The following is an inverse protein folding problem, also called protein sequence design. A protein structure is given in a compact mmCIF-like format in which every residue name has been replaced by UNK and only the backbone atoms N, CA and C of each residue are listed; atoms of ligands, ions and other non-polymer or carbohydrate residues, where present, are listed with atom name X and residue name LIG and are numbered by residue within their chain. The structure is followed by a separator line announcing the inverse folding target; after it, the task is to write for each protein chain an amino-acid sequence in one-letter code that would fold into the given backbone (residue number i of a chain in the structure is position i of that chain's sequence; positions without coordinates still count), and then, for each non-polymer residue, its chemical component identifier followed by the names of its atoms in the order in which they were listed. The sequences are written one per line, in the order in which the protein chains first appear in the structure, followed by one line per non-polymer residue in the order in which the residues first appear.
data_IF_348063822627
#
_entry.id   IF_348063822627
#
_cell.length_a   1.000
_cell.length_b   1.000
_cell.length_c   1.000
_cell.angle_alpha   90.00
_cell.angle_beta   90.00
_cell.angle_gamma   90.00
#
_symmetry.space_group_name_H-M   'P 1'
#
loop_
_entity.id
_entity.type
_entity.pdbx_description
1 polymer ?
#
# COMPACT_ATOMS: atom_id res chain seq x y z
N UNK A 1 -6.12 -17.82 -20.99
CA UNK A 1 -5.53 -16.98 -19.38
C UNK A 1 -6.50 -15.92 -19.45
N UNK A 2 -7.36 -15.69 -17.82
CA UNK A 2 -8.24 -14.61 -17.53
C UNK A 2 -7.27 -13.12 -17.95
N UNK A 3 -8.02 -12.10 -18.34
CA UNK A 3 -6.93 -10.64 -18.34
C UNK A 3 -6.37 -10.40 -17.10
N UNK A 4 -6.85 -10.92 -16.27
CA UNK A 4 -6.20 -10.54 -14.93
C UNK A 4 -4.99 -11.18 -14.31
N UNK A 5 -4.67 -12.46 -15.18
CA UNK A 5 -3.46 -13.85 -14.65
C UNK A 5 -2.15 -12.61 -14.99
N UNK A 6 -1.27 -13.30 -13.68
CA UNK A 6 0.16 -13.02 -13.72
C UNK A 6 0.07 -13.66 -14.95
N UNK A 7 1.26 -12.41 -16.14
CA UNK A 7 1.98 -12.78 -17.17
C UNK A 7 3.67 -13.99 -16.37
N UNK A 8 3.92 -14.23 -17.52
CA UNK A 8 5.54 -15.23 -16.99
C UNK A 8 6.31 -14.15 -16.52
N UNK A 9 6.21 -13.33 -17.16
CA UNK A 9 7.63 -12.18 -16.81
C UNK A 9 7.33 -12.27 -14.89
N UNK A 10 5.94 -11.58 -14.72
CA UNK A 10 5.50 -11.78 -12.95
C UNK A 10 5.72 -12.96 -12.15
N UNK A 11 5.51 -13.90 -12.88
CA UNK A 11 5.37 -15.19 -12.45
C UNK A 11 6.96 -16.00 -12.42
N UNK A 12 8.09 -15.69 -13.10
CA UNK A 12 9.28 -15.69 -12.84
C UNK A 12 10.00 -15.25 -11.80
N UNK A 13 9.66 -13.61 -11.23
CA UNK A 13 10.02 -13.06 -10.21
C UNK A 13 9.32 -13.45 -9.19
N UNK A 14 8.41 -13.84 -8.95
CA UNK A 14 7.18 -13.99 -7.30
C UNK A 14 7.37 -15.24 -6.57
N UNK A 15 7.86 -16.70 -8.03
CA UNK A 15 8.26 -17.85 -7.37
C UNK A 15 8.88 -17.91 -6.95
N UNK A 16 9.95 -16.88 -6.45
CA UNK A 16 11.23 -17.15 -6.09
C UNK A 16 11.28 -16.55 -4.96
N UNK A 17 10.19 -16.24 -4.00
CA UNK A 17 9.27 -15.97 -2.55
C UNK A 17 8.79 -17.01 -2.26
N UNK A 18 8.18 -18.10 -3.51
CA UNK A 18 6.91 -18.96 -2.78
C UNK A 18 8.00 -20.01 -1.75
N UNK A 19 7.07 -20.46 -0.89
CA UNK A 19 7.54 -21.95 -0.73
C UNK A 19 7.73 -23.22 -1.46
N UNK A 20 8.30 -24.16 -1.34
CA UNK A 20 8.55 -24.95 -2.51
C UNK A 20 6.96 -25.99 -2.12
N UNK A 21 6.21 -25.84 -3.74
CA UNK A 21 5.12 -26.93 -3.76
C UNK A 21 5.33 -28.15 -2.93
N UNK A 22 6.11 -28.98 -3.50
CA UNK A 22 6.36 -30.30 -2.84
C UNK A 22 6.89 -30.28 -1.37
N UNK A 23 6.24 -30.66 -0.89
CA UNK A 23 6.65 -30.97 0.83
C UNK A 23 7.52 -32.60 1.04
N UNK A 24 7.24 -33.15 -0.20
CA UNK A 24 7.88 -34.44 0.71
C UNK A 24 7.04 -35.34 1.41
N UNK A 25 6.11 -34.66 2.34
CA UNK A 25 5.19 -35.24 3.01
C UNK A 25 4.00 -36.30 2.53
N UNK A 26 3.94 -37.25 3.18
CA UNK A 26 2.47 -37.87 2.15
C UNK A 26 1.14 -36.88 2.61
N UNK A 27 -0.05 -36.82 1.56
CA UNK A 27 -0.98 -36.59 1.53
C UNK A 27 -1.09 -35.70 0.06
N UNK A 28 -2.39 -34.93 0.46
CA UNK A 28 -3.03 -34.39 -1.04
C UNK A 28 -1.86 -33.45 -1.54
N UNK A 29 -1.71 -33.58 -2.89
CA UNK A 29 -0.73 -32.41 -3.32
C UNK A 29 -1.17 -30.87 -3.51
N UNK A 30 -0.12 -29.99 -3.15
CA UNK A 30 -0.98 -28.66 -3.01
C UNK A 30 -1.61 -28.15 -4.30
N UNK A 31 -2.56 -27.65 -4.61
CA UNK A 31 -2.39 -26.27 -5.56
C UNK A 31 -1.61 -26.03 -6.23
N UNK A 32 -1.14 -25.76 -7.45
CA UNK A 32 -0.15 -24.76 -8.17
C UNK A 32 -0.11 -23.45 -7.44
N UNK A 33 1.01 -23.06 -7.01
CA UNK A 33 0.95 -21.55 -6.70
C UNK A 33 0.23 -20.46 -7.28
N UNK A 34 0.74 -20.47 -8.79
CA UNK A 34 0.47 -19.67 -9.97
C UNK A 34 -1.04 -19.87 -9.81
N UNK A 35 -1.59 -20.66 -9.86
CA UNK A 35 -3.10 -20.78 -10.08
C UNK A 35 -3.81 -20.22 -8.86
N UNK A 36 -3.09 -20.55 -6.88
CA UNK A 36 -3.83 -19.51 -6.58
C UNK A 36 -3.47 -17.80 -6.59
N UNK A 37 -2.46 -18.00 -7.28
CA UNK A 37 -1.93 -16.64 -7.16
C UNK A 37 -2.93 -15.76 -8.20
N UNK A 38 -3.27 -16.10 -9.12
CA UNK A 38 -4.24 -16.28 -10.24
C UNK A 38 -5.65 -15.54 -9.49
N UNK A 39 -6.10 -16.70 -8.89
CA UNK A 39 -6.90 -16.37 -8.01
C UNK A 39 -6.92 -15.10 -7.16
N UNK A 40 -6.29 -14.75 -6.23
CA UNK A 40 -5.59 -13.61 -5.20
C UNK A 40 -6.27 -12.76 -6.50
N UNK A 41 -5.01 -12.09 -7.11
CA UNK A 41 -5.31 -11.29 -8.36
C UNK A 41 -6.59 -10.74 -8.69
N UNK A 42 -7.19 -12.01 -9.44
CA UNK A 42 -8.69 -11.78 -9.51
C UNK A 42 -9.51 -10.91 -8.47
N UNK A 43 -9.62 -11.79 -7.36
CA UNK A 43 -10.09 -11.04 -5.81
C UNK A 43 -9.80 -9.70 -5.82
N UNK A 44 -8.47 -9.27 -6.04
CA UNK A 44 -7.81 -7.98 -5.66
C UNK A 44 -8.61 -7.22 -6.60
N UNK A 45 -8.61 -7.37 -8.26
CA UNK A 45 -9.35 -6.49 -8.92
C UNK A 45 -10.57 -6.84 -9.02
N UNK A 46 -11.37 -7.66 -8.77
CA UNK A 46 -13.16 -7.87 -9.04
C UNK A 46 -13.55 -7.15 -8.03
N UNK A 47 -13.13 -7.36 -6.33
CA UNK A 47 -13.79 -7.08 -5.22
C UNK A 47 -14.53 -8.17 -4.75
N UNK A 48 -14.95 -9.22 -5.49
CA UNK A 48 -15.58 -10.13 -5.22
C UNK A 48 -15.40 -10.80 -3.57
N UNK A 49 -16.43 -11.81 -3.15
CA UNK A 49 -16.11 -12.38 -1.94
C UNK A 49 -15.84 -13.56 -2.19
N UNK A 50 -14.98 -14.17 -1.36
CA UNK A 50 -14.10 -15.43 -1.47
C UNK A 50 -14.59 -16.24 -1.58
N UNK A 51 -16.00 -16.92 -1.24
CA UNK A 51 -16.81 -17.79 -1.51
C UNK A 51 -16.97 -17.52 -3.31
N UNK A 52 -17.23 -16.65 -4.02
CA UNK A 52 -17.82 -16.40 -4.99
C UNK A 52 -16.67 -16.24 -6.24
N UNK A 53 -14.91 -17.08 -5.89
CA UNK A 53 -14.31 -17.20 -6.66
C UNK A 53 -14.51 -18.36 -8.10
N UNK A 54 -14.22 -17.76 -9.24
CA UNK A 54 -14.45 -18.77 -10.11
C UNK A 54 -13.59 -20.33 -9.95
N UNK A 55 -14.33 -21.12 -9.84
CA UNK A 55 -13.82 -22.86 -10.01
C UNK A 55 -12.54 -23.03 -10.69
N UNK A 56 -12.27 -22.59 -11.82
CA UNK A 56 -11.19 -22.09 -12.24
C UNK A 56 -9.62 -21.93 -11.71
N UNK A 57 -10.00 -21.09 -10.68
CA UNK A 57 -9.16 -20.84 -9.51
C UNK A 57 -8.53 -21.82 -8.18
N UNK A 58 -9.42 -22.74 -8.27
CA UNK A 58 -9.44 -23.92 -7.52
C UNK A 58 -10.43 -23.74 -6.27
N UNK A 59 -10.64 -24.40 -5.17
CA UNK A 59 -11.52 -24.37 -4.28
C UNK A 59 -11.24 -23.19 -3.06
N UNK A 60 -12.16 -22.24 -3.11
CA UNK A 60 -12.25 -20.68 -2.25
C UNK A 60 -11.53 -20.72 -1.40
N UNK A 61 -11.50 -21.86 -0.55
CA UNK A 61 -11.19 -22.21 0.99
C UNK A 61 -10.03 -22.59 0.84
N UNK A 62 -8.76 -22.65 -0.24
CA UNK A 62 -7.87 -23.42 -0.60
C UNK A 62 -6.72 -22.12 -0.97
N UNK A 63 -7.65 -21.46 -2.00
CA UNK A 63 -7.04 -20.08 -2.32
C UNK A 63 -6.52 -19.05 -0.97
N UNK A 64 -7.94 -19.00 0.33
CA UNK A 64 -7.91 -17.67 0.78
C UNK A 64 -7.00 -18.39 2.15
N UNK A 65 -6.90 -19.44 2.34
CA UNK A 65 -6.23 -20.17 3.19
C UNK A 65 -4.39 -19.63 2.86
N UNK A 66 -4.17 -20.15 1.94
CA UNK A 66 -2.67 -19.95 1.20
C UNK A 66 -2.85 -18.31 1.12
N UNK A 67 -3.39 -17.36 0.82
CA UNK A 67 -3.77 -15.47 1.09
C UNK A 67 -2.88 -15.77 2.81
N UNK A 68 -4.18 -16.13 3.22
CA UNK A 68 -3.99 -15.64 4.92
C UNK A 68 -2.54 -16.57 5.00
N UNK A 69 -2.07 -17.36 5.23
CA UNK A 69 -0.67 -17.79 5.30
C UNK A 69 0.23 -17.08 5.07
N UNK A 70 0.03 -16.46 3.54
CA UNK A 70 1.54 -15.46 2.83
C UNK A 70 1.27 -14.70 3.36
N UNK A 71 0.07 -13.77 4.06
CA UNK A 71 -0.15 -12.54 4.45
C UNK A 71 0.76 -12.81 6.67
N UNK A 72 0.82 -13.92 7.10
CA UNK A 72 1.33 -13.80 8.16
C UNK A 72 3.18 -14.22 8.34
N UNK A 73 3.34 -14.47 7.26
CA UNK A 73 4.87 -14.92 6.64
C UNK A 73 5.29 -13.16 5.99
N UNK A 74 4.65 -12.08 6.05
CA UNK A 74 4.85 -11.14 5.24
C UNK A 74 5.16 -11.11 3.88
N UNK A 75 4.71 -11.92 3.34
CA UNK A 75 5.22 -12.81 1.91
C UNK A 75 5.48 -11.20 0.76
N UNK A 76 4.14 -10.73 0.72
CA UNK A 76 4.10 -9.48 -0.13
C UNK A 76 4.54 -8.16 0.24
N UNK A 77 5.41 -7.38 1.39
CA UNK A 77 5.74 -6.71 1.52
C UNK A 77 7.49 -7.07 0.95
N UNK A 78 7.98 -8.84 1.67
CA UNK A 78 9.17 -9.01 1.05
C UNK A 78 9.25 -8.70 -0.18
N UNK A 79 8.41 -8.84 -1.24
CA UNK A 79 8.02 -9.09 -2.76
C UNK A 79 8.14 -7.69 -2.79
N UNK A 80 7.24 -6.44 -3.07
CA UNK A 80 7.90 -5.25 -2.82
C UNK A 80 8.98 -4.30 -2.35
N UNK A 81 9.28 -5.13 -1.17
CA UNK A 81 11.18 -4.65 -0.82
C UNK A 81 11.92 -5.51 -2.23
N UNK A 82 11.79 -6.39 -2.11
CA UNK A 82 12.81 -6.80 -3.46
C UNK A 82 12.65 -6.31 -4.86
N UNK A 83 11.68 -5.52 -5.04
CA UNK A 83 10.89 -5.09 -6.52
C UNK A 83 11.93 -3.60 -6.26
N UNK A 84 11.76 -3.16 -5.40
CA UNK A 84 12.19 -1.51 -4.99
C UNK A 84 13.74 -1.78 -4.55
N UNK A 85 14.04 -2.77 -3.98
CA UNK A 85 15.73 -2.65 -3.96
C UNK A 85 16.89 -3.07 -5.19
N UNK A 86 15.56 -3.89 -6.28
CA UNK A 86 16.01 -4.09 -7.37
C UNK A 86 16.10 -2.38 -8.07
N UNK A 87 15.09 -1.87 -8.34
CA UNK A 87 14.62 -0.52 -9.02
C UNK A 87 16.19 0.66 -8.80
N UNK A 88 16.40 0.36 -7.05
CA UNK A 88 17.11 1.36 -6.29
C UNK A 88 18.69 0.99 -6.79
N UNK A 89 19.25 -0.41 -7.37
CA UNK A 89 20.46 -0.68 -7.71
C UNK A 89 20.38 -0.43 -9.08
N UNK A 90 19.17 -0.52 -10.04
CA UNK A 90 19.36 0.04 -11.09
C UNK A 90 19.25 1.18 -11.80
N UNK A 91 18.97 2.08 -10.76
CA UNK A 91 18.84 3.82 -10.59
C UNK A 91 17.99 4.19 -11.00
N UNK A 92 16.51 3.25 -11.13
CA UNK A 92 15.27 4.12 -11.84
C UNK A 92 14.42 4.62 -10.81
N UNK A 93 15.33 5.04 -9.05
CA UNK A 93 14.46 5.42 -8.48
C UNK A 93 14.54 7.39 -8.29
N UNK A 94 13.52 7.88 -8.64
CA UNK A 94 13.60 9.41 -8.25
C UNK A 94 14.00 9.88 -6.96
N UNK A 95 15.54 11.09 -6.47
CA UNK A 95 15.30 10.93 -5.75
C UNK A 95 15.17 12.51 -6.10
N UNK A 96 14.77 13.20 -6.88
CA UNK A 96 14.78 14.88 -7.07
C UNK A 96 13.37 15.19 -6.05
N UNK A 97 12.16 14.34 -6.43
CA UNK A 97 10.90 14.17 -5.67
C UNK A 97 9.91 13.45 -4.90
N UNK A 98 9.68 13.70 -3.99
CA UNK A 98 9.14 12.50 -3.50
C UNK A 98 7.69 13.13 -3.17
N UNK A 99 6.46 12.36 -3.09
CA UNK A 99 5.24 13.15 -3.22
C UNK A 99 4.76 11.80 -1.77
N UNK A 100 3.96 12.52 -1.25
CA UNK A 100 3.08 12.22 0.09
C UNK A 100 1.34 12.78 -0.33
N UNK A 101 0.73 11.65 -0.38
CA UNK A 101 -0.88 11.80 -0.32
C UNK A 101 -1.62 10.73 0.93
N UNK A 102 -2.69 11.46 0.85
CA UNK A 102 -4.12 10.64 2.07
C UNK A 102 -5.09 10.10 1.29
N UNK A 103 -5.50 9.29 1.18
CA UNK A 103 -6.98 9.21 0.67
C UNK A 103 -7.87 8.15 1.59
N UNK A 104 -9.10 8.10 1.63
CA UNK A 104 -10.73 7.57 2.79
C UNK A 104 -10.89 6.44 1.69
N UNK A 105 -10.98 5.02 2.29
CA UNK A 105 -11.29 3.98 1.64
C UNK A 105 -12.26 3.78 2.44
N UNK A 106 -13.52 3.93 2.16
CA UNK A 106 -14.85 3.05 2.69
C UNK A 106 -14.55 1.49 3.05
N UNK A 107 -15.33 1.23 4.29
CA UNK A 107 -14.94 -0.22 4.73
C UNK A 107 -16.45 -0.50 4.82
N UNK A 108 -16.43 -1.52 3.73
CA UNK A 108 -18.04 -2.34 3.80
C UNK A 108 -18.46 -2.89 5.50
N UNK A 109 -19.67 -2.68 5.62
CA UNK A 109 -20.05 -3.19 7.07
C UNK A 109 -19.31 -4.77 7.74
N UNK A 110 -18.57 -5.51 6.38
CA UNK A 110 -18.13 -6.53 7.03
C UNK A 110 -16.68 -6.56 6.99
N UNK A 111 -16.06 -5.59 7.26
CA UNK A 111 -14.55 -5.22 7.75
C UNK A 111 -14.66 -5.11 9.03
N UNK A 112 -16.07 -4.68 9.44
CA UNK A 112 -16.45 -4.15 10.98
C UNK A 112 -16.22 -5.33 12.06
N UNK A 113 -17.11 -6.47 11.37
CA UNK A 113 -16.91 -7.68 11.85
C UNK A 113 -15.89 -8.55 12.21
N UNK A 114 -14.73 -7.69 12.88
CA UNK A 114 -13.55 -8.41 12.96
C UNK A 114 -13.81 -9.24 14.45
N UNK A 115 -13.51 -9.97 14.86
CA UNK A 115 -13.79 -11.16 15.58
C UNK A 115 -13.55 -10.07 17.35
N UNK A 116 -14.17 -9.80 17.71
CA UNK A 116 -13.88 -8.68 19.04
C UNK A 116 -12.91 -10.30 20.17
N UNK A 117 -11.61 -10.07 20.81
CA UNK A 117 -11.09 -10.48 21.50
C UNK A 117 -11.44 -9.82 23.31
N UNK A 118 -10.88 -10.15 24.18
CA UNK A 118 -11.42 -9.50 25.32
C UNK A 118 -11.22 -7.67 25.20
N UNK A 119 -10.84 -6.81 24.47
CA UNK A 119 -10.37 -6.05 24.08
C UNK A 119 -11.91 -5.17 23.64
N UNK A 120 -11.95 -3.80 23.78
CA UNK A 120 -13.19 -2.72 23.85
C UNK A 120 -13.00 -2.79 22.01
N UNK A 121 -14.50 -2.36 21.99
CA UNK A 121 -15.03 -2.31 20.33
C UNK A 121 -14.17 -1.19 19.64
N UNK A 122 -13.45 0.10 20.35
CA UNK A 122 -12.97 0.67 19.91
C UNK A 122 -11.61 0.68 19.47
N UNK A 123 -11.03 -0.05 20.96
CA UNK A 123 -9.05 -0.09 20.29
C UNK A 123 -9.55 -1.47 19.57
N UNK A 124 -10.14 -2.07 19.65
CA UNK A 124 -10.13 -3.40 18.30
C UNK A 124 -10.21 -2.75 16.88
N UNK A 125 -10.80 -1.55 16.58
CA UNK A 125 -10.90 -0.61 15.25
C UNK A 125 -10.27 -0.03 15.35
N UNK A 126 -9.30 0.55 16.30
CA UNK A 126 -8.00 1.46 15.91
C UNK A 126 -7.03 0.26 15.58
N UNK A 127 -6.37 -0.62 16.28
CA UNK A 127 -6.00 -1.65 15.72
C UNK A 127 -5.83 -2.17 14.46
N UNK A 128 -6.71 -1.89 14.01
CA UNK A 128 -7.22 -2.48 12.34
C UNK A 128 -7.70 -1.28 11.75
N UNK A 129 -7.11 -0.50 12.08
CA UNK A 129 -7.50 1.44 11.10
C UNK A 129 -8.51 1.40 10.68
N UNK A 130 -9.83 0.93 11.70
CA UNK A 130 -11.22 1.48 11.35
C UNK A 130 -11.50 2.80 12.08
N UNK A 131 -12.31 3.54 10.80
CA UNK A 131 -12.85 4.83 12.25
C UNK A 131 -14.23 5.03 11.70
N UNK A 132 -15.50 6.28 12.61
CA UNK A 132 -16.30 6.28 11.81
C UNK A 132 -15.98 7.84 11.03
N UNK A 133 -16.39 8.29 9.91
CA UNK A 133 -16.11 9.38 9.08
C UNK A 133 -17.78 9.65 9.41
N UNK A 134 -18.12 11.29 8.61
CA UNK A 134 -19.12 11.45 7.82
C UNK A 134 -20.33 10.57 7.10
N UNK A 135 -18.80 10.03 6.52
CA UNK A 135 -19.45 8.80 5.06
C UNK A 135 -19.76 7.60 6.26
N UNK A 136 -19.55 6.83 7.23
CA UNK A 136 -19.67 5.93 7.82
C UNK A 136 -18.18 4.99 8.06
N UNK A 137 -18.11 3.70 8.17
CA UNK A 137 -16.66 3.23 8.64
C UNK A 137 -15.64 3.65 7.41
N UNK A 138 -14.74 3.78 7.83
CA UNK A 138 -13.61 4.28 6.31
C UNK A 138 -12.71 3.80 7.16
N UNK A 139 -11.11 3.63 6.30
CA UNK A 139 -9.75 3.44 6.86
C UNK A 139 -9.44 4.60 5.46
N UNK A 140 -8.14 5.45 6.44
CA UNK A 140 -7.09 6.42 5.63
C UNK A 140 -6.07 5.56 5.14
N UNK A 141 -5.65 5.79 4.46
CA UNK A 141 -4.68 5.68 3.27
C UNK A 141 -3.53 6.24 3.15
N UNK A 142 -2.01 6.14 3.68
CA UNK A 142 -1.49 7.14 3.51
C UNK A 142 -0.32 6.68 2.55
N UNK A 143 0.14 7.21 1.92
CA UNK A 143 0.99 6.74 0.10
C UNK A 143 2.16 7.71 -0.04
N UNK A 144 3.56 6.95 -0.40
CA UNK A 144 4.86 7.54 -0.62
C UNK A 144 5.18 7.65 -1.57
N UNK A 145 5.28 7.99 -2.46
CA UNK A 145 5.68 7.80 -3.85
C UNK A 145 7.34 8.59 -4.24
N UNK A 146 7.82 7.89 -4.91
CA UNK A 146 8.88 8.86 -5.82
C UNK A 146 8.32 9.58 -6.96
N UNK A 147 9.19 10.96 -7.59
CA UNK A 147 8.61 11.69 -8.84
C UNK A 147 8.05 11.04 -10.05
N UNK A 148 8.17 9.59 -9.66
CA UNK A 148 8.05 8.75 -11.27
C UNK A 148 6.64 8.28 -10.99
N UNK A 149 6.60 7.97 -9.47
CA UNK A 149 4.92 7.27 -9.25
C UNK A 149 5.50 5.90 -8.66
N UNK A 150 6.79 5.55 -8.10
CA UNK A 150 6.70 4.38 -7.93
C UNK A 150 6.63 4.55 -6.68
N UNK A 151 5.19 3.52 -6.04
CA UNK A 151 5.21 3.26 -4.16
C UNK A 151 6.33 3.09 -3.63
N UNK A 152 6.45 4.09 -2.24
CA UNK A 152 7.76 3.71 -1.96
C UNK A 152 7.31 3.04 -0.24
N UNK A 153 5.76 3.78 0.09
CA UNK A 153 5.60 2.73 1.20
C UNK A 153 3.85 3.40 1.24
N UNK A 154 3.59 2.73 2.02
CA UNK A 154 1.81 2.70 2.20
C UNK A 154 1.59 2.29 3.92
N UNK A 155 0.85 3.52 4.24
CA UNK A 155 0.40 2.99 6.01
C UNK A 155 -1.04 3.20 6.10
N UNK A 156 -1.62 3.11 7.00
CA UNK A 156 -3.20 2.87 7.09
C UNK A 156 -3.47 3.32 8.64
N UNK A 157 -4.67 4.14 8.81
CA UNK A 157 -5.13 4.92 9.91
C UNK A 157 -6.78 5.05 9.27
N UNK A 158 -7.29 4.98 11.01
CA UNK A 158 -8.82 5.10 11.23
C UNK A 158 -9.16 6.37 10.09
N UNK A 159 -10.44 6.37 9.46
CA UNK A 159 -10.57 6.86 8.92
C UNK A 159 -10.82 8.40 8.97
N UNK A 160 -10.85 9.17 9.86
CA UNK A 160 -11.10 10.06 10.45
C UNK A 160 -9.65 10.37 11.44
N UNK A 161 -9.03 9.99 11.12
CA UNK A 161 -7.29 10.49 11.45
C UNK A 161 -6.81 11.73 10.29
N UNK A 162 -6.26 12.55 11.25
CA UNK A 162 -5.40 13.80 10.28
C UNK A 162 -4.16 13.35 9.77
N UNK A 163 -3.69 13.66 8.80
CA UNK A 163 -2.58 13.10 8.03
C UNK A 163 -1.25 13.67 8.20
N UNK A 164 -1.42 15.27 8.90
CA UNK A 164 0.21 15.12 9.75
C UNK A 164 0.50 14.36 10.72
N UNK A 165 -0.05 14.01 11.76
CA UNK A 165 0.43 12.55 12.66
C UNK A 165 0.88 11.53 12.33
N UNK A 166 0.86 11.07 11.05
CA UNK A 166 1.05 9.53 10.45
C UNK A 166 2.61 9.87 9.36
N UNK A 167 2.84 11.06 9.44
CA UNK A 167 3.44 11.83 8.22
C UNK A 167 5.25 10.72 8.88
N UNK A 168 5.63 11.00 10.02
CA UNK A 168 6.87 10.32 10.30
C UNK A 168 6.38 9.01 10.52
N UNK A 169 6.24 8.50 10.62
CA UNK A 169 5.26 7.15 10.39
C UNK A 169 5.59 6.38 9.29
N UNK A 170 4.75 7.10 8.27
CA UNK A 170 4.89 7.02 6.76
C UNK A 170 6.40 6.72 6.43
N UNK A 171 7.02 8.01 6.73
CA UNK A 171 8.41 8.13 6.27
C UNK A 171 9.34 7.18 6.48
N UNK A 172 9.21 6.90 7.75
CA UNK A 172 10.07 5.33 8.39
C UNK A 172 9.91 4.29 7.87
N UNK A 173 8.35 4.12 7.22
CA UNK A 173 8.04 3.33 6.32
C UNK A 173 8.59 2.79 5.57
N UNK A 174 9.39 3.50 5.10
CA UNK A 174 9.88 3.43 3.29
C UNK A 174 10.88 2.06 3.07
N UNK A 175 10.50 2.01 2.33
CA UNK A 175 11.35 0.48 1.68
C UNK A 175 12.74 0.75 1.52
N UNK A 176 12.80 1.60 1.03
CA UNK A 176 14.70 2.62 0.93
C UNK A 176 15.17 2.67 2.36
N UNK A 177 16.11 2.93 2.33
CA UNK A 177 16.68 3.14 4.06
C UNK A 177 17.28 4.94 4.36
N UNK A 178 16.14 5.43 4.34
CA UNK A 178 15.95 6.84 4.14
C UNK A 178 17.19 7.40 5.38
N UNK A 179 17.68 6.77 6.30
CA UNK A 179 18.63 7.48 6.91
C UNK A 179 19.35 7.79 7.05
N UNK A 180 20.52 7.47 5.51
CA UNK A 180 21.51 7.52 4.52
C UNK A 180 21.19 8.93 4.08
N UNK A 181 21.93 9.80 3.85
CA UNK A 181 21.59 10.86 3.21
C UNK A 181 21.32 10.97 1.70
N UNK A 182 22.07 10.11 1.37
CA UNK A 182 22.61 9.96 -0.23
C UNK A 182 21.06 8.98 -0.76
N UNK A 183 20.04 8.48 0.39
CA UNK A 183 18.63 8.05 0.25
C UNK A 183 17.76 8.87 0.76
N UNK A 184 17.60 10.11 0.81
CA UNK A 184 16.82 10.69 0.86
C UNK A 184 16.58 11.55 -0.48
N UNK A 185 15.18 12.37 -0.66
CA UNK A 185 14.63 12.97 -1.45
C UNK A 185 15.20 14.29 -1.57
N UNK A 186 15.58 14.88 -2.57
CA UNK A 186 15.85 16.28 -2.63
C UNK A 186 14.45 17.29 -1.96
N UNK A 187 13.64 16.84 -2.23
CA UNK A 187 12.44 17.87 -2.24
C UNK A 187 11.13 16.73 -1.60
N UNK A 188 10.08 17.24 -1.25
CA UNK A 188 9.12 16.14 -0.88
C UNK A 188 7.73 17.21 -1.07
N UNK A 189 6.78 16.74 -1.82
CA UNK A 189 5.49 17.52 -1.70
C UNK A 189 4.34 16.86 -1.50
N UNK A 190 3.74 17.41 -0.54
CA UNK A 190 2.29 16.88 -0.29
C UNK A 190 1.37 17.93 0.03
N UNK A 191 -0.36 17.69 0.09
CA UNK A 191 -1.39 18.69 0.55
C UNK A 191 -0.97 19.20 1.65
N UNK A 192 -1.66 20.52 1.66
CA UNK A 192 -2.40 21.38 3.24
C UNK A 192 -2.41 20.50 4.07
N UNK A 193 -3.53 18.97 4.05
CA UNK A 193 -3.04 18.19 5.11
C UNK A 193 -2.08 18.19 6.07
N UNK A 194 -0.71 17.56 4.74
CA UNK A 194 0.51 17.89 5.65
C UNK A 194 1.12 19.16 6.38
N UNK A 195 0.41 20.28 5.93
CA UNK A 195 1.03 21.24 6.63
C UNK A 195 1.49 21.48 7.93
N UNK A 196 2.23 21.29 9.30
CA UNK A 196 2.55 21.21 10.38
C UNK A 196 4.18 21.76 10.63
N UNK A 197 3.96 22.73 11.79
CA UNK A 197 5.83 22.92 12.30
C UNK A 197 6.27 21.38 12.12
N UNK A 198 5.75 20.27 12.92
CA UNK A 198 6.48 19.24 12.98
C UNK A 198 6.83 18.74 11.78
N UNK A 199 6.29 18.67 10.49
CA UNK A 199 6.43 18.05 9.61
C UNK A 199 7.40 19.11 8.82
N UNK A 200 7.64 20.42 8.80
CA UNK A 200 8.80 21.11 8.41
C UNK A 200 10.31 20.64 9.26
N UNK A 201 10.27 20.70 10.44
CA UNK A 201 11.30 20.33 11.48
C UNK A 201 11.73 18.93 11.04
N UNK A 202 10.76 18.03 10.79
CA UNK A 202 11.24 17.15 10.07
C UNK A 202 12.11 16.77 9.06
N UNK A 203 11.54 16.92 8.26
CA UNK A 203 12.47 17.76 6.63
C UNK A 203 13.40 18.98 6.80
N UNK A 204 13.68 19.48 7.29
CA UNK A 204 14.62 20.25 7.47
C UNK A 204 15.92 19.88 8.24
N UNK A 205 15.25 19.12 9.40
CA UNK A 205 16.37 18.57 10.07
C UNK A 205 17.43 16.85 9.41
N UNK A 206 16.64 16.65 8.12
CA UNK A 206 16.33 15.63 7.11
C UNK A 206 17.70 16.12 5.58
N UNK A 207 17.23 17.87 5.88
CA UNK A 207 18.13 18.52 4.62
C UNK A 207 16.99 18.43 3.26
N UNK A 208 15.49 17.69 3.33
CA UNK A 208 14.33 17.86 2.56
C UNK A 208 14.07 18.97 2.50
N UNK A 209 14.12 19.26 0.89
CA UNK A 209 13.41 20.74 0.89
C UNK A 209 11.56 20.47 0.59
N UNK A 210 11.02 21.83 1.70
CA UNK A 210 9.60 21.42 1.90
C UNK A 210 8.80 21.81 0.75
N UNK A 211 7.89 21.39 -0.16
CA UNK A 211 7.02 21.77 -1.22
C UNK A 211 5.58 21.29 -0.54
N UNK A 212 5.62 21.47 0.49
CA UNK A 212 3.90 21.54 1.07
C UNK A 212 3.35 22.91 1.15
N UNK A 213 2.72 23.39 0.05
CA UNK A 213 1.94 24.75 0.59
C UNK A 213 0.79 24.77 2.34
N UNK A 214 1.51 25.97 2.59
CA UNK A 214 0.91 26.91 3.64
C UNK A 214 -0.97 26.64 4.08
N UNK A 215 -1.27 26.40 4.74
CA UNK A 215 -2.63 26.63 5.07
C UNK A 215 -3.28 28.46 4.76
N UNK A 216 -4.45 28.41 4.98
CA UNK A 216 -5.19 29.27 4.74
C UNK A 216 -4.56 30.61 5.80
N UNK A 217 -5.00 29.89 7.02
CA UNK A 217 -4.59 30.38 8.46
C UNK A 217 -2.89 31.07 8.70
N UNK A 218 -2.12 30.49 7.74
CA UNK A 218 -0.85 30.29 7.77
C UNK A 218 -0.12 31.52 6.93
N UNK A 219 1.03 31.96 7.45
CA UNK A 219 1.81 32.95 6.26
C UNK A 219 1.84 32.56 4.86
N UNK A 220 1.91 33.07 4.14
CA UNK A 220 2.38 32.38 2.84
C UNK A 220 3.85 32.45 2.66
N UNK A 221 3.79 31.34 2.21
CA UNK A 221 6.13 31.39 1.61
C UNK A 221 6.17 32.15 0.38
N UNK A 222 6.99 32.73 0.33
CA UNK A 222 7.57 33.88 -0.77
C UNK A 222 8.08 32.77 -1.48
N UNK A 223 8.81 31.81 -0.83
CA UNK A 223 10.08 30.76 -1.64
C UNK A 223 9.04 29.35 -2.15
N UNK A 224 7.93 29.48 -1.91
CA UNK A 224 7.23 27.83 -2.65
C UNK A 224 7.51 28.30 -4.09
N UNK A 225 8.12 26.87 -4.37
CA UNK A 225 8.35 26.00 -5.85
C UNK A 225 6.69 25.80 -6.31
N UNK A 226 6.13 26.57 -6.62
CA UNK A 226 4.72 26.02 -7.84
C UNK A 226 4.99 24.75 -8.72
N UNK A 227 6.25 25.00 -9.58
CA UNK A 227 6.00 24.03 -10.71
C UNK A 227 6.63 22.84 -9.75
N UNK A 228 7.29 22.42 -9.00
CA UNK A 228 7.84 21.38 -8.29
C UNK A 228 6.44 21.20 -7.61
N UNK A 229 5.65 21.66 -7.12
CA UNK A 229 4.64 20.88 -6.48
C UNK A 229 3.78 20.47 -7.77
N UNK A 230 3.56 21.31 -8.55
CA UNK A 230 2.61 20.48 -9.71
C UNK A 230 2.86 19.15 -9.81
N UNK A 231 4.10 18.68 -10.32
CA UNK A 231 4.30 17.08 -10.05
C UNK A 231 4.01 16.17 -8.93
N UNK A 232 3.59 16.65 -8.06
CA UNK A 232 2.71 16.22 -7.02
C UNK A 232 1.36 15.34 -7.49
N UNK A 233 1.04 15.83 -8.78
CA UNK A 233 0.05 15.13 -9.66
C UNK A 233 0.29 12.91 -9.98
N UNK A 234 1.78 13.17 -9.91
CA UNK A 234 1.79 11.49 -9.80
C UNK A 234 1.51 11.02 -8.76
N UNK A 235 1.39 11.14 -7.85
CA UNK A 235 0.69 10.58 -6.56
C UNK A 235 -0.67 10.16 -6.48
N UNK A 236 -1.21 11.22 -7.35
CA UNK A 236 -2.96 11.05 -7.45
C UNK A 236 -3.08 10.89 -8.98
N UNK A 237 -2.05 10.03 -9.89
CA UNK A 237 -2.43 9.31 -10.64
C UNK A 237 -2.25 7.29 -10.09
N UNK A 238 -1.37 7.50 -9.35
CA UNK A 238 -1.19 6.16 -8.66
C UNK A 238 -2.58 5.55 -7.71
N UNK A 239 -2.52 6.62 -6.68
CA UNK A 239 -4.01 6.65 -5.99
C UNK A 239 -4.95 5.82 -7.06
N UNK A 240 -5.44 6.78 -7.84
CA UNK A 240 -6.67 6.06 -8.81
C UNK A 240 -6.27 5.19 -9.32
N UNK A 241 -4.91 4.78 -10.04
CA UNK A 241 -4.76 3.39 -10.27
C UNK A 241 -5.01 2.41 -9.23
N UNK A 242 -4.73 2.39 -7.97
CA UNK A 242 -4.37 1.98 -6.98
C UNK A 242 -5.78 1.23 -6.53
N UNK A 243 -7.15 2.36 -6.65
CA UNK A 243 -8.15 2.18 -6.36
C UNK A 243 -8.89 1.75 -7.60
N UNK A 244 -8.62 1.42 -8.91
CA UNK A 244 -8.95 0.13 -10.23
C UNK A 244 -9.18 -0.88 -9.82
N UNK A 245 -8.54 -1.47 -8.55
CA UNK A 245 -8.46 -2.26 -7.49
C UNK A 245 -9.68 -2.54 -6.74
N UNK A 246 -10.93 -3.05 -7.01
CA UNK A 246 -12.56 -3.00 -6.75
C UNK A 246 -12.31 -3.59 -5.09
N UNK A 247 -10.78 -3.99 -4.53
CA UNK A 247 -10.42 -4.61 -3.33
C UNK A 247 -10.13 -3.24 -2.73
N UNK A 248 -9.65 -2.59 -3.37
CA UNK A 248 -8.86 -1.63 -2.64
C UNK A 248 -9.79 -0.60 -2.50
N UNK A 249 -10.41 -0.01 -3.22
CA UNK A 249 -11.55 0.75 -3.20
C UNK A 249 -12.76 0.74 -2.57
N UNK A 250 -12.66 -0.08 -2.21
CA UNK A 250 -13.50 -0.60 -1.18
C UNK A 250 -13.08 -1.78 -0.15
N UNK A 251 -12.85 -1.53 1.30
CA UNK A 251 -12.56 -2.19 2.22
C UNK A 251 -13.23 -3.34 2.62
N UNK A 252 -12.86 -4.46 2.30
CA UNK A 252 -13.54 -6.04 2.59
C UNK A 252 -13.06 -6.88 3.61
N UNK A 253 -11.70 -6.12 3.80
CA UNK A 253 -11.08 -7.30 4.42
C UNK A 253 -11.23 -6.81 6.31
N UNK A 254 -11.68 -7.61 7.17
CA UNK A 254 -11.37 -7.43 8.38
C UNK A 254 -10.07 -7.09 9.23
N UNK A 255 -8.72 -7.43 8.66
CA UNK A 255 -7.45 -7.11 9.64
C UNK A 255 -6.90 -6.20 8.89
N UNK A 256 -6.09 -5.37 9.38
CA UNK A 256 -5.53 -4.56 8.58
C UNK A 256 -4.30 -5.05 7.60
N UNK A 257 -3.59 -6.36 8.44
CA UNK A 257 -3.01 -7.01 7.40
C UNK A 257 -3.14 -7.49 6.27
N UNK A 258 -4.47 -7.86 6.41
CA UNK A 258 -5.15 -8.64 4.87
C UNK A 258 -5.56 -7.50 4.19
N UNK A 259 -5.52 -6.46 4.41
CA UNK A 259 -5.81 -5.17 3.63
C UNK A 259 -4.51 -4.57 2.75
N UNK A 260 -3.63 -4.30 3.57
CA UNK A 260 -2.08 -3.92 3.15
C UNK A 260 -1.16 -4.83 2.29
N UNK A 261 -1.73 -6.06 2.35
CA UNK A 261 -1.24 -7.04 2.24
C UNK A 261 -1.68 -7.22 0.50
N UNK A 262 -3.27 -6.88 0.29
CA UNK A 262 -4.10 -6.63 -1.27
C UNK A 262 -3.12 -5.23 -1.60
N UNK A 263 -3.24 -4.40 -0.88
CA UNK A 263 -1.91 -2.89 -1.38
C UNK A 263 -0.64 -3.36 -2.06
N UNK A 264 -0.12 -4.46 -1.46
CA UNK A 264 1.30 -4.60 -1.54
C UNK A 264 1.30 -5.67 -3.30
N UNK A 265 0.11 -6.20 -3.17
CA UNK A 265 -0.19 -6.67 -4.33
C UNK A 265 0.08 -5.97 -5.36
N UNK A 266 -0.78 -4.73 -5.21
CA UNK A 266 -1.15 -4.05 -6.34
C UNK A 266 0.27 -3.42 -6.51
N UNK A 267 0.79 -2.60 -5.44
CA UNK A 267 2.24 -2.25 -5.73
C UNK A 267 3.19 -2.94 -6.37
N UNK A 268 3.12 -4.81 -5.72
CA UNK A 268 4.42 -4.89 -6.65
C UNK A 268 3.85 -5.45 -8.10
N UNK A 269 2.17 -5.58 -8.59
CA UNK A 269 1.28 -5.20 -10.36
C UNK A 269 2.18 -3.95 -10.72
N UNK A 270 1.96 -2.87 -10.00
CA UNK A 270 2.38 -1.44 -10.82
C UNK A 270 3.74 -1.36 -10.52
N UNK A 271 4.85 -2.03 -10.24
CA UNK A 271 6.27 -1.61 -10.10
C UNK A 271 6.53 -2.59 -11.61
N UNK A 272 5.89 -3.89 -11.85
CA UNK A 272 5.90 -4.82 -12.93
C UNK A 272 5.26 -4.25 -14.26
N UNK A 273 4.30 -3.34 -14.05
CA UNK A 273 4.04 -2.47 -15.48
C UNK A 273 4.53 -1.11 -16.23
N UNK A 274 5.56 -1.06 -14.92
CA UNK A 274 6.20 0.84 -15.46
C UNK A 274 7.98 -0.03 -15.45
N UNK A 275 8.12 -1.25 -15.26
CA UNK A 275 9.79 -1.75 -15.66
C UNK A 275 9.12 -2.49 -16.65
#
# INVERSE_FOLDING_TARGET
MSRHDLTDSEWKVIRRFLPTERTGKPGRPWKPHRQVLNGIVFVLRSGIAWPDLPAEFGKYKTVYNRFRRWVKCGLWLKIVKSLIDRLLKDGEIDFDLWCVDGTVIRAHRVAAGARKGKVTRDENAEKHALGRSRGGYATKLHVLTDGQGIPLAVTATAGQKHEAPEFEHLMESCLINTFRKAKRPAALAGDRGYSSNAIRDYLFRREITDTVPTRSNETRREDFDTERYRQRNIIERLIGWLKENRRIATRYDKTIDSYLAMIHIAMARFIFKHN
#
